data_IF_415398559568
#
_entry.id   IF_415398559568
#
_cell.length_a   1.000
_cell.length_b   1.000
_cell.length_c   1.000
_cell.angle_alpha   90.00
_cell.angle_beta   90.00
_cell.angle_gamma   90.00
#
_symmetry.space_group_name_H-M   'P 1'
#
loop_
_entity.id
_entity.type
_entity.pdbx_description
1 polymer ?
#
# COMPACT_ATOMS: atom_id res chain seq x y z
N UNK A 1 36.54 21.96 -34.32
CA UNK A 1 35.77 22.81 -34.13
C UNK A 1 34.90 22.24 -33.07
N UNK A 2 35.13 23.36 -32.05
CA UNK A 2 34.24 22.82 -30.61
C UNK A 2 32.52 22.87 -31.05
N UNK A 3 31.61 21.88 -30.99
CA UNK A 3 30.39 21.71 -31.15
C UNK A 3 29.36 22.26 -30.03
N UNK A 4 29.15 23.26 -29.80
CA UNK A 4 28.28 24.35 -29.00
C UNK A 4 27.19 23.75 -28.90
N UNK A 5 26.56 22.63 -27.84
CA UNK A 5 25.05 22.21 -28.04
C UNK A 5 23.76 23.23 -28.45
N UNK A 6 23.96 24.28 -29.03
CA UNK A 6 23.27 25.07 -29.27
C UNK A 6 22.65 25.36 -30.77
N UNK A 7 22.85 24.24 -32.01
CA UNK A 7 22.54 24.61 -33.36
C UNK A 7 23.06 25.69 -33.71
N UNK A 8 24.04 26.38 -33.82
CA UNK A 8 24.56 27.85 -34.27
C UNK A 8 25.46 27.48 -34.78
N UNK A 9 25.70 28.09 -36.22
CA UNK A 9 27.28 27.30 -37.05
C UNK A 9 27.56 28.98 -37.58
N UNK A 10 28.79 29.17 -37.36
CA UNK A 10 29.55 30.57 -38.33
C UNK A 10 29.41 30.23 -39.77
N UNK A 11 28.86 30.87 -40.75
CA UNK A 11 28.91 30.55 -41.88
C UNK A 11 30.00 31.09 -42.15
N UNK A 12 30.60 31.07 -43.60
CA UNK A 12 31.88 31.57 -44.44
C UNK A 12 31.92 32.70 -44.69
N UNK A 13 30.26 33.77 -44.82
CA UNK A 13 30.02 34.66 -45.33
C UNK A 13 30.21 35.38 -43.98
N UNK A 14 30.89 35.12 -42.60
CA UNK A 14 30.94 35.41 -41.57
C UNK A 14 29.59 35.35 -40.79
N UNK A 15 28.54 35.91 -41.14
CA UNK A 15 27.49 35.61 -40.63
C UNK A 15 27.15 34.51 -39.31
N UNK A 16 26.90 34.44 -38.23
CA UNK A 16 26.18 33.27 -37.63
C UNK A 16 24.46 32.81 -37.95
N UNK A 17 24.32 31.41 -37.95
CA UNK A 17 23.05 31.09 -38.51
C UNK A 17 22.59 29.87 -37.38
N UNK A 18 21.15 30.00 -36.59
CA UNK A 18 21.01 29.15 -35.76
C UNK A 18 19.85 28.72 -36.14
N UNK A 19 19.48 27.40 -36.60
CA UNK A 19 18.70 26.27 -36.57
C UNK A 19 17.76 26.19 -35.74
N UNK A 20 16.72 25.94 -35.83
CA UNK A 20 15.21 25.33 -34.97
C UNK A 20 14.55 24.39 -35.84
N UNK A 21 13.65 23.64 -35.06
CA UNK A 21 12.73 22.79 -35.71
C UNK A 21 11.51 23.66 -35.96
N UNK A 22 10.46 23.90 -36.78
CA UNK A 22 9.07 24.14 -37.11
C UNK A 22 8.33 23.40 -36.82
N UNK A 23 8.48 22.28 -37.57
CA UNK A 23 7.61 20.74 -37.36
C UNK A 23 8.09 19.68 -38.33
N UNK A 24 7.07 19.03 -39.07
CA UNK A 24 7.42 17.88 -39.54
C UNK A 24 6.40 18.09 -40.74
N UNK A 25 7.02 17.57 -41.94
CA UNK A 25 6.18 17.81 -43.58
C UNK A 25 5.05 16.62 -43.35
N UNK A 26 4.15 16.24 -44.16
CA UNK A 26 3.09 15.22 -44.52
C UNK A 26 3.79 14.20 -44.91
N UNK A 27 5.33 14.22 -45.40
CA UNK A 27 5.98 12.93 -45.48
C UNK A 27 6.84 12.36 -44.32
N UNK A 28 6.87 13.47 -43.29
CA UNK A 28 7.28 12.83 -42.03
C UNK A 28 8.94 13.63 -41.90
N UNK A 29 8.87 14.80 -42.81
CA UNK A 29 10.47 15.10 -42.87
C UNK A 29 10.58 16.41 -41.86
N UNK A 30 11.39 16.56 -41.51
CA UNK A 30 11.20 17.49 -39.91
C UNK A 30 12.01 19.07 -40.71
N UNK A 31 11.12 20.26 -40.82
CA UNK A 31 11.18 21.45 -41.34
C UNK A 31 11.92 22.07 -40.52
N UNK A 32 13.03 22.97 -40.88
CA UNK A 32 13.94 23.78 -40.36
C UNK A 32 13.26 25.24 -40.65
N UNK A 33 13.64 26.16 -39.14
CA UNK A 33 13.63 27.81 -39.46
C UNK A 33 14.71 28.01 -38.98
N UNK A 34 15.43 29.64 -39.53
CA UNK A 34 16.95 30.01 -39.28
C UNK A 34 16.57 31.39 -39.58
N UNK A 35 17.69 31.48 -38.49
CA UNK A 35 17.84 33.05 -37.81
C UNK A 35 19.26 33.11 -38.17
N UNK A 36 19.39 34.52 -38.38
CA UNK A 36 20.87 35.32 -39.41
C UNK A 36 21.15 36.12 -37.92
N UNK A 37 22.66 36.40 -38.10
CA UNK A 37 23.35 37.56 -36.86
C UNK A 37 24.23 37.97 -37.43
N UNK A 38 24.84 38.62 -37.29
CA UNK A 38 26.68 38.78 -37.02
C UNK A 38 26.88 38.27 -35.75
N UNK A 39 26.85 38.50 -34.94
CA UNK A 39 26.96 38.25 -33.51
C UNK A 39 26.60 37.34 -33.03
N UNK A 40 27.21 36.10 -32.50
CA UNK A 40 26.56 35.11 -31.89
C UNK A 40 25.58 35.11 -30.65
N UNK A 41 25.89 36.10 -29.66
CA UNK A 41 24.65 36.48 -28.62
C UNK A 41 23.67 36.88 -29.83
N UNK A 42 23.20 37.49 -30.35
CA UNK A 42 22.36 38.25 -31.57
C UNK A 42 21.51 36.78 -31.72
N UNK A 43 22.00 36.18 -32.35
CA UNK A 43 21.39 35.07 -32.97
C UNK A 43 20.87 33.77 -32.10
N UNK A 44 21.51 33.80 -30.32
CA UNK A 44 21.31 32.64 -29.71
C UNK A 44 19.40 33.43 -28.99
N UNK A 45 19.95 34.95 -28.84
CA UNK A 45 18.60 35.45 -28.31
C UNK A 45 17.40 35.39 -29.41
N UNK A 46 17.59 35.33 -30.16
CA UNK A 46 16.49 35.43 -31.24
C UNK A 46 16.21 34.17 -31.50
N UNK A 47 16.85 32.74 -31.47
CA UNK A 47 17.15 32.10 -31.59
C UNK A 47 16.35 30.92 -30.27
N UNK A 48 16.34 31.49 -28.96
CA UNK A 48 15.91 31.42 -27.66
C UNK A 48 14.15 32.10 -28.04
N UNK A 49 14.09 33.12 -28.20
CA UNK A 49 12.92 33.90 -28.83
C UNK A 49 11.95 32.79 -29.87
N UNK A 50 12.61 32.16 -31.06
CA UNK A 50 11.70 31.73 -32.04
C UNK A 50 11.31 30.45 -31.16
N UNK A 51 12.12 29.70 -30.56
CA UNK A 51 11.96 28.40 -30.04
C UNK A 51 10.45 28.86 -28.39
N UNK A 52 10.94 29.72 -27.72
CA UNK A 52 9.52 30.17 -26.63
C UNK A 52 8.61 30.62 -27.33
N UNK A 53 8.40 30.80 -28.48
CA UNK A 53 7.34 31.34 -29.31
C UNK A 53 6.22 30.03 -29.89
N UNK A 54 7.21 29.19 -30.59
CA UNK A 54 6.86 27.64 -30.62
C UNK A 54 6.61 26.68 -29.25
N UNK A 55 7.32 27.31 -28.31
CA UNK A 55 6.43 26.61 -26.74
C UNK A 55 5.36 27.20 -26.06
N UNK A 56 4.87 28.01 -27.14
CA UNK A 56 3.86 28.86 -26.47
C UNK A 56 2.79 27.39 -26.27
N UNK A 57 2.35 27.29 -25.11
CA UNK A 57 1.16 26.78 -24.40
C UNK A 57 0.05 26.71 -25.63
N UNK A 58 0.09 25.76 -26.49
CA UNK A 58 -1.16 25.24 -27.45
C UNK A 58 -2.25 25.90 -27.00
N UNK A 59 -2.95 27.20 -27.35
CA UNK A 59 -4.42 27.38 -26.51
C UNK A 59 -4.65 26.77 -27.60
N UNK A 60 -5.47 26.23 -26.04
CA UNK A 60 -6.72 25.21 -26.38
C UNK A 60 -6.37 23.57 -27.02
N UNK A 61 -6.13 23.02 -25.84
CA UNK A 61 -5.86 21.27 -26.26
C UNK A 61 -7.41 20.76 -27.29
N UNK A 62 -6.65 19.98 -28.14
CA UNK A 62 -7.91 19.73 -28.78
C UNK A 62 -8.99 18.77 -28.26
N UNK A 63 -10.77 18.93 -28.72
CA UNK A 63 -11.46 18.06 -27.77
C UNK A 63 -11.15 17.21 -27.03
N UNK A 64 -10.47 16.03 -27.66
CA UNK A 64 -10.09 15.02 -26.56
C UNK A 64 -8.98 15.13 -25.56
N UNK A 65 -8.50 16.13 -25.30
CA UNK A 65 -8.08 16.36 -24.44
C UNK A 65 -8.59 17.65 -23.19
N UNK A 66 -9.79 17.87 -22.46
CA UNK A 66 -10.53 18.52 -21.83
C UNK A 66 -11.11 17.32 -20.84
N UNK A 67 -10.28 16.51 -20.35
CA UNK A 67 -10.57 15.27 -19.73
C UNK A 67 -9.90 16.07 -18.35
N UNK A 68 -10.51 16.35 -17.68
CA UNK A 68 -10.31 16.70 -16.02
C UNK A 68 -9.44 15.44 -15.41
N UNK A 69 -8.58 15.90 -14.31
CA UNK A 69 -8.22 14.68 -13.75
C UNK A 69 -9.14 13.92 -12.71
N UNK A 70 -10.21 14.65 -12.22
CA UNK A 70 -11.51 14.04 -11.61
C UNK A 70 -12.15 12.63 -12.68
N UNK A 71 -12.96 13.33 -13.50
CA UNK A 71 -13.01 12.78 -14.81
C UNK A 71 -12.30 11.54 -14.76
N UNK A 72 -11.21 11.36 -15.39
CA UNK A 72 -10.12 10.43 -15.72
C UNK A 72 -9.85 9.78 -14.04
N UNK A 73 -9.83 10.17 -13.13
CA UNK A 73 -9.77 8.90 -12.12
C UNK A 73 -10.79 8.05 -11.89
N UNK A 74 -12.38 8.76 -12.22
CA UNK A 74 -13.73 7.87 -11.90
C UNK A 74 -13.68 7.02 -12.97
N UNK A 75 -13.53 7.74 -14.21
CA UNK A 75 -13.25 6.48 -15.44
C UNK A 75 -12.16 5.29 -14.99
N UNK A 76 -11.29 5.32 -14.47
CA UNK A 76 -10.14 4.19 -14.57
C UNK A 76 -10.57 3.38 -13.10
N UNK A 77 -11.16 4.20 -12.10
CA UNK A 77 -11.67 3.49 -11.15
C UNK A 77 -13.00 2.46 -11.42
N UNK A 78 -13.75 3.06 -12.10
CA UNK A 78 -15.20 2.02 -12.92
C UNK A 78 -14.78 1.27 -13.84
N UNK A 79 -13.45 1.36 -14.54
CA UNK A 79 -13.41 0.88 -16.04
C UNK A 79 -11.89 -0.46 -15.75
N UNK A 80 -11.54 -0.12 -15.10
CA UNK A 80 -10.35 -0.58 -14.47
C UNK A 80 -10.18 -1.06 -13.14
N UNK A 81 -10.29 -1.21 -12.57
CA UNK A 81 -10.50 -0.89 -10.96
C UNK A 81 -11.30 -1.59 -10.81
N UNK A 82 -12.60 -1.57 -10.93
CA UNK A 82 -14.12 -2.21 -10.64
C UNK A 82 -14.16 -4.09 -11.21
N UNK A 83 -13.91 -4.85 -10.32
CA UNK A 83 -14.19 -6.30 -10.44
C UNK A 83 -12.59 -6.94 -11.06
N UNK A 84 -11.43 -6.04 -10.94
CA UNK A 84 -10.07 -6.21 -10.77
C UNK A 84 -9.42 -6.51 -9.45
N UNK A 85 -9.99 -5.58 -8.53
CA UNK A 85 -9.41 -5.81 -7.29
C UNK A 85 -10.25 -6.29 -6.35
N UNK A 86 -10.11 -6.56 -5.33
CA UNK A 86 -10.82 -6.65 -4.16
C UNK A 86 -11.83 -5.30 -3.50
N UNK A 87 -12.88 -5.59 -3.34
CA UNK A 87 -13.73 -4.81 -2.73
C UNK A 87 -13.36 -3.84 -1.57
N UNK A 88 -12.41 -4.44 -0.28
CA UNK A 88 -11.66 -3.61 0.22
C UNK A 88 -10.80 -2.37 -0.46
N UNK A 89 -9.56 -3.37 -0.94
CA UNK A 89 -9.16 -2.22 -1.48
C UNK A 89 -9.85 -1.46 -2.92
N UNK A 90 -10.93 -1.57 -3.38
CA UNK A 90 -11.24 -0.42 -4.15
C UNK A 90 -11.71 0.73 -3.35
N UNK A 91 -12.53 0.71 -2.27
CA UNK A 91 -12.95 1.17 -1.54
C UNK A 91 -11.88 2.06 -0.60
N UNK A 92 -10.42 1.62 -0.22
CA UNK A 92 -9.49 2.50 0.16
C UNK A 92 -8.83 3.58 -0.76
N UNK A 93 -8.91 3.04 -1.81
CA UNK A 93 -8.47 3.81 -3.41
C UNK A 93 -9.59 5.24 -3.94
N UNK A 94 -10.71 4.34 -3.21
CA UNK A 94 -11.88 5.52 -3.59
C UNK A 94 -11.54 6.78 -2.21
N UNK A 95 -11.15 5.79 -1.39
CA UNK A 95 -11.30 6.88 -0.05
C UNK A 95 -9.76 8.13 -0.15
N UNK A 96 -8.69 7.47 -0.77
CA UNK A 96 -7.84 8.10 -0.64
C UNK A 96 -7.67 9.10 -2.03
N UNK A 97 -8.01 8.75 -2.95
CA UNK A 97 -8.33 9.35 -4.04
C UNK A 97 -9.31 10.67 -3.74
N UNK A 98 -10.43 10.95 -3.27
CA UNK A 98 -11.40 11.61 -2.96
C UNK A 98 -10.98 12.67 -2.01
N UNK A 99 -9.66 12.33 -0.76
CA UNK A 99 -9.14 12.67 0.07
C UNK A 99 -8.51 13.57 -0.15
N UNK A 100 -7.19 13.01 -1.27
CA UNK A 100 -5.79 13.36 -0.91
C UNK A 100 -6.00 14.15 -2.82
N UNK A 101 -6.09 13.06 -3.82
CA UNK A 101 -6.10 13.40 -4.94
C UNK A 101 -6.43 14.71 -5.42
N UNK A 102 -8.11 14.54 -5.47
CA UNK A 102 -9.22 15.15 -5.91
C UNK A 102 -8.78 16.71 -5.29
N UNK A 103 -9.22 16.90 -4.28
CA UNK A 103 -9.06 18.23 -3.60
C UNK A 103 -7.97 19.15 -4.37
N UNK A 104 -7.06 18.89 -4.60
CA UNK A 104 -5.74 19.57 -5.02
C UNK A 104 -5.31 19.50 -6.56
N UNK A 105 -5.30 18.34 -7.11
CA UNK A 105 -4.98 17.86 -8.63
C UNK A 105 -6.62 17.60 -9.48
N UNK A 106 -7.53 17.54 -9.47
CA UNK A 106 -8.91 17.51 -9.50
C UNK A 106 -8.98 17.87 -10.55
N UNK A 107 -9.59 19.11 -10.51
CA UNK A 107 -9.69 20.04 -11.41
C UNK A 107 -8.33 20.26 -12.59
N UNK A 108 -7.43 19.99 -12.71
CA UNK A 108 -6.67 20.52 -13.62
C UNK A 108 -6.89 19.05 -14.79
N UNK A 109 -7.22 19.65 -16.05
CA UNK A 109 -6.69 19.33 -17.18
C UNK A 109 -5.77 18.22 -17.03
N UNK A 110 -5.61 16.63 -17.80
CA UNK A 110 -4.57 15.83 -17.68
C UNK A 110 -3.38 16.67 -18.72
N UNK A 111 -3.47 17.11 -19.58
CA UNK A 111 -2.33 18.06 -20.08
C UNK A 111 -1.95 19.16 -19.23
N UNK A 112 -2.52 19.50 -18.25
CA UNK A 112 -1.95 20.21 -17.83
C UNK A 112 -0.80 19.84 -16.30
N UNK A 113 -1.21 18.44 -16.08
CA UNK A 113 -0.21 17.67 -14.99
C UNK A 113 1.33 17.39 -15.88
N UNK A 114 2.04 18.26 -14.86
CA UNK A 114 3.80 18.21 -15.15
C UNK A 114 4.23 17.22 -14.48
N UNK A 115 5.44 16.90 -14.04
CA UNK A 115 6.40 16.65 -13.21
C UNK A 115 6.51 17.65 -11.74
N UNK A 116 6.08 18.87 -12.05
CA UNK A 116 6.63 19.68 -11.33
C UNK A 116 5.56 19.96 -10.34
N UNK A 117 4.69 20.03 -10.70
CA UNK A 117 3.52 19.80 -9.94
C UNK A 117 2.96 18.27 -9.19
N UNK A 118 3.14 17.49 -10.44
CA UNK A 118 3.34 16.14 -9.13
C UNK A 118 3.92 16.06 -8.20
N UNK A 119 5.18 16.36 -8.19
CA UNK A 119 6.59 16.81 -7.29
C UNK A 119 6.09 17.69 -5.65
N UNK A 120 5.38 18.73 -6.37
CA UNK A 120 5.00 19.58 -5.17
C UNK A 120 3.13 19.43 -4.73
N UNK A 121 2.63 18.75 -5.50
CA UNK A 121 1.34 18.06 -4.84
C UNK A 121 2.21 16.74 -3.44
N UNK A 122 3.35 15.99 -3.56
CA UNK A 122 3.90 15.07 -2.99
C UNK A 122 4.71 15.92 -1.77
N UNK A 123 5.13 17.11 -2.06
CA UNK A 123 5.45 17.96 -1.07
C UNK A 123 4.50 18.75 0.07
N UNK A 124 3.53 19.06 -0.84
CA UNK A 124 2.21 19.52 0.31
C UNK A 124 1.58 18.50 0.95
N UNK A 125 1.68 16.88 0.48
CA UNK A 125 1.35 15.78 1.39
C UNK A 125 1.86 16.10 2.73
N UNK A 126 3.36 15.98 2.52
CA UNK A 126 4.35 15.39 3.55
C UNK A 126 4.04 17.15 4.82
N UNK A 127 4.37 18.69 3.77
CA UNK A 127 3.58 19.18 4.54
C UNK A 127 2.30 19.26 5.67
N UNK A 128 1.39 18.68 5.13
CA UNK A 128 0.05 18.23 5.57
C UNK A 128 0.79 16.90 6.95
N UNK A 129 2.07 16.92 7.15
CA UNK A 129 2.21 15.44 7.84
C UNK A 129 1.94 14.38 7.92
N UNK A 130 1.48 13.97 6.32
CA UNK A 130 0.68 12.57 6.15
C UNK A 130 2.62 11.52 6.14
N UNK A 131 2.25 10.59 6.61
CA UNK A 131 3.39 9.90 6.54
C UNK A 131 3.81 9.01 5.42
N UNK A 132 5.62 8.75 4.91
CA UNK A 132 5.70 8.93 4.11
C UNK A 132 5.12 7.24 3.13
N UNK A 133 4.91 6.38 3.73
CA UNK A 133 4.21 5.42 3.20
C UNK A 133 2.70 6.07 2.59
N UNK A 134 1.95 6.80 3.53
CA UNK A 134 1.09 7.46 2.96
C UNK A 134 0.95 8.15 1.64
N UNK A 135 1.95 8.46 1.26
CA UNK A 135 2.12 9.72 0.49
C UNK A 135 2.69 9.00 -0.63
N UNK A 136 3.11 7.43 -0.22
CA UNK A 136 3.82 6.54 -1.39
C UNK A 136 2.38 5.83 -2.27
N UNK A 137 1.74 5.31 -0.98
CA UNK A 137 0.20 5.04 -1.56
C UNK A 137 -0.54 5.81 -2.42
N UNK A 138 -0.49 7.03 -2.05
CA UNK A 138 -1.45 8.04 -3.09
C UNK A 138 -0.61 8.18 -4.29
N UNK A 139 0.53 8.91 -4.27
CA UNK A 139 0.92 8.96 -5.44
C UNK A 139 1.55 7.54 -6.37
N UNK A 140 1.37 6.19 -6.00
CA UNK A 140 1.47 5.23 -7.11
C UNK A 140 -0.14 5.26 -7.38
N UNK A 141 -1.21 5.57 -6.90
CA UNK A 141 -2.52 5.67 -7.42
C UNK A 141 -2.61 6.43 -8.57
N UNK A 142 -2.01 7.62 -8.09
CA UNK A 142 -1.93 8.41 -9.67
C UNK A 142 -1.35 8.49 -10.49
N UNK A 143 0.03 7.58 -10.28
CA UNK A 143 0.92 7.23 -11.29
C UNK A 143 0.45 5.95 -11.91
N UNK A 144 -0.32 5.22 -11.17
CA UNK A 144 -1.03 4.02 -11.84
C UNK A 144 -2.56 4.73 -13.01
N UNK A 145 -3.36 5.55 -12.56
CA UNK A 145 -4.30 5.93 -13.54
C UNK A 145 -3.78 6.79 -14.43
N UNK A 146 -2.64 7.65 -14.19
CA UNK A 146 -1.96 8.26 -15.14
C UNK A 146 -0.99 7.47 -16.46
N UNK A 147 -0.78 6.14 -16.05
CA UNK A 147 -0.12 5.14 -16.65
C UNK A 147 -1.12 4.47 -17.43
N UNK A 148 -2.38 4.41 -17.03
CA UNK A 148 -3.31 4.15 -17.91
C UNK A 148 -4.17 5.03 -19.21
N UNK A 149 -4.25 6.33 -18.25
CA UNK A 149 -4.38 7.21 -19.45
C UNK A 149 -2.78 7.55 -20.61
N UNK A 150 -1.96 6.92 -20.45
CA UNK A 150 -1.19 6.89 -21.40
C UNK A 150 -1.12 5.95 -22.10
N UNK A 151 -1.14 4.61 -21.70
CA UNK A 151 -1.52 3.06 -22.58
C UNK A 151 -2.60 3.80 -23.41
N UNK A 152 -4.01 4.39 -23.27
CA UNK A 152 -5.45 4.75 -23.76
C UNK A 152 -5.05 5.77 -24.90
N UNK A 153 -3.64 6.45 -24.59
CA UNK A 153 -3.06 7.52 -26.16
C UNK A 153 -3.76 8.61 -25.46
N UNK A 154 -4.44 8.60 -24.02
CA UNK A 154 -5.28 10.32 -23.75
C UNK A 154 -3.59 11.20 -23.49
N UNK A 155 -3.03 10.77 -23.07
CA UNK A 155 -1.66 11.70 -22.54
C UNK A 155 -0.48 10.54 -23.05
N UNK A 156 0.90 11.85 -23.68
CA UNK A 156 1.75 11.45 -24.27
C UNK A 156 2.66 10.40 -23.56
N UNK A 157 2.75 11.29 -22.40
CA UNK A 157 3.28 11.03 -21.66
C UNK A 157 3.45 11.46 -19.86
N UNK A 158 3.72 10.01 -19.01
CA UNK A 158 3.41 9.93 -17.64
C UNK A 158 4.00 10.62 -16.45
N UNK A 159 3.47 12.39 -16.05
CA UNK A 159 4.48 13.03 -15.27
C UNK A 159 5.04 12.31 -13.91
N UNK A 160 4.42 11.24 -13.75
CA UNK A 160 4.88 10.57 -12.48
C UNK A 160 6.23 9.52 -12.68
N UNK A 161 6.10 9.23 -13.61
CA UNK A 161 7.07 7.99 -14.18
C UNK A 161 8.19 8.25 -13.53
N UNK A 162 9.38 9.41 -13.58
CA UNK A 162 10.84 9.56 -12.72
C UNK A 162 10.39 10.19 -11.54
N UNK A 163 9.77 10.71 -10.93
CA UNK A 163 10.11 11.27 -10.03
C UNK A 163 10.28 9.74 -8.68
N UNK A 164 11.07 11.26 -7.56
CA UNK A 164 11.55 9.60 -6.40
C UNK A 164 10.76 10.61 -5.48
N UNK A 165 10.03 9.62 -4.90
CA UNK A 165 9.21 9.51 -3.83
C UNK A 165 10.18 9.45 -2.34
N UNK A 166 10.22 10.19 -1.40
CA UNK A 166 10.98 10.02 -0.26
C UNK A 166 11.04 8.98 0.46
N UNK A 167 12.08 8.08 0.83
CA UNK A 167 11.81 6.83 1.34
C UNK A 167 11.63 7.57 3.05
N UNK A 168 10.04 7.15 3.51
CA UNK A 168 10.40 7.12 4.95
C UNK A 168 11.18 6.14 5.88
N UNK A 169 11.89 6.68 7.19
CA UNK A 169 12.62 5.49 7.81
C UNK A 169 11.36 4.59 7.78
N UNK A 170 12.33 3.17 8.46
CA UNK A 170 11.87 2.15 8.76
C UNK A 170 11.11 2.09 10.25
N UNK A 171 10.10 2.34 9.81
CA UNK A 171 9.15 1.97 11.46
C UNK A 171 9.65 0.42 12.13
N UNK A 172 10.34 0.62 13.43
CA UNK A 172 10.46 -0.80 13.91
C UNK A 172 9.21 -1.41 14.38
N UNK A 173 8.78 -2.58 13.58
CA UNK A 173 7.29 -3.10 14.60
C UNK A 173 7.30 -2.97 15.82
N UNK A 174 6.56 -2.41 16.48
CA UNK A 174 5.98 -2.86 18.05
C UNK A 174 5.84 -4.51 18.06
N UNK A 175 7.01 -5.40 18.92
CA UNK A 175 7.01 -6.35 19.23
C UNK A 175 6.46 -6.06 20.97
N UNK A 176 6.07 -7.26 21.29
CA UNK A 176 5.83 -7.17 23.42
C UNK A 176 7.07 -7.68 23.62
N UNK A 177 7.94 -7.37 24.50
CA UNK A 177 8.60 -7.69 25.32
C UNK A 177 8.68 -9.18 26.05
N UNK A 178 9.18 -10.22 26.55
CA UNK A 178 8.51 -11.53 27.65
C UNK A 178 7.91 -11.01 28.43
N UNK A 179 7.89 -9.86 29.51
CA UNK A 179 6.97 -9.40 30.28
C UNK A 179 5.81 -9.02 30.17
N UNK A 180 5.69 -8.22 28.89
CA UNK A 180 4.80 -7.81 28.48
C UNK A 180 3.51 -8.86 27.87
N UNK A 181 4.21 -9.87 27.05
CA UNK A 181 3.43 -10.64 26.53
C UNK A 181 2.92 -11.15 27.62
N UNK A 182 3.65 -11.62 28.67
CA UNK A 182 2.95 -12.82 29.84
C UNK A 182 1.76 -11.46 30.24
N UNK A 183 2.16 -10.23 30.91
CA UNK A 183 0.84 -9.76 30.74
C UNK A 183 -0.32 -9.94 30.46
N UNK A 184 -0.06 -9.92 29.20
CA UNK A 184 -1.08 -9.78 28.10
C UNK A 184 -1.69 -11.18 28.49
N UNK A 185 -1.04 -12.32 28.27
CA UNK A 185 -1.66 -13.54 28.51
C UNK A 185 -2.37 -13.62 29.85
N UNK A 186 -2.30 -13.58 30.73
CA UNK A 186 -3.06 -13.21 32.12
C UNK A 186 -3.74 -12.40 32.09
N UNK A 187 -3.62 -11.30 31.35
CA UNK A 187 -4.89 -10.51 31.12
C UNK A 187 -6.18 -10.89 30.43
N UNK A 188 -5.66 -11.52 29.26
CA UNK A 188 -6.38 -12.10 28.85
C UNK A 188 -6.94 -13.44 28.93
N UNK A 189 -6.56 -14.56 29.72
CA UNK A 189 -6.94 -15.45 30.21
C UNK A 189 -7.89 -15.16 31.44
N UNK A 190 -7.29 -14.10 32.28
CA UNK A 190 -8.34 -14.15 33.44
C UNK A 190 -10.01 -13.10 33.01
N UNK A 191 -10.13 -12.61 31.99
CA UNK A 191 -10.80 -12.12 31.21
C UNK A 191 -11.52 -12.72 30.07
N UNK A 192 -11.19 -14.14 30.06
CA UNK A 192 -11.49 -15.30 29.02
C UNK A 192 -11.68 -14.45 27.52
N UNK A 193 -10.33 -13.24 27.13
CA UNK A 193 -10.20 -13.31 26.24
C UNK A 193 -9.97 -14.03 24.87
N UNK A 194 -10.63 -14.95 24.78
CA UNK A 194 -9.87 -15.77 23.80
C UNK A 194 -9.34 -15.10 22.37
N UNK A 195 -10.25 -14.79 22.02
CA UNK A 195 -9.27 -13.65 20.33
C UNK A 195 -7.94 -13.42 20.64
N UNK A 196 -7.88 -13.03 21.57
CA UNK A 196 -6.49 -11.95 22.02
C UNK A 196 -5.42 -14.06 22.39
N UNK A 197 -5.74 -14.46 23.12
CA UNK A 197 -4.91 -15.72 23.29
C UNK A 197 -4.78 -16.48 21.84
N UNK A 198 -6.28 -16.35 20.94
CA UNK A 198 -5.83 -16.94 19.85
C UNK A 198 -4.38 -16.34 19.02
N UNK A 199 -4.85 -14.76 18.78
CA UNK A 199 -3.70 -14.55 17.80
C UNK A 199 -2.71 -14.47 18.59
N UNK A 200 -2.62 -14.59 19.77
CA UNK A 200 -0.95 -14.47 20.43
C UNK A 200 0.11 -16.57 20.05
N UNK A 201 -0.95 -16.72 20.01
CA UNK A 201 -0.47 -18.13 20.24
C UNK A 201 -0.62 -19.18 18.69
N UNK A 202 -1.28 -18.00 17.55
CA UNK A 202 -1.28 -18.63 16.33
C UNK A 202 -1.02 -17.94 15.33
N UNK A 203 -0.83 -16.46 15.61
CA UNK A 203 -0.55 -15.81 14.57
C UNK A 203 -1.97 -14.99 13.62
N UNK A 204 -3.12 -15.89 14.16
CA UNK A 204 -3.99 -15.14 13.18
C UNK A 204 -4.23 -13.83 13.30
N UNK A 205 -4.65 -13.03 11.90
CA UNK A 205 -5.20 -11.87 11.89
C UNK A 205 -6.05 -11.86 12.24
N UNK A 206 -6.67 -10.34 13.35
CA UNK A 206 -8.22 -9.90 13.55
C UNK A 206 -9.09 -10.29 12.74
N UNK A 207 -8.82 -10.20 11.15
CA UNK A 207 -10.31 -10.35 10.59
C UNK A 207 -10.38 -12.39 10.49
N UNK A 208 -9.10 -12.78 10.62
CA UNK A 208 -9.03 -13.97 10.58
C UNK A 208 -10.08 -14.64 11.81
N UNK A 209 -9.55 -13.72 12.97
CA UNK A 209 -10.50 -14.93 14.29
C UNK A 209 -11.51 -14.31 14.18
N UNK A 210 -12.25 -13.35 13.65
CA UNK A 210 -13.22 -13.26 13.26
C UNK A 210 -14.14 -14.01 12.79
N UNK A 211 -13.41 -14.21 11.81
CA UNK A 211 -14.24 -14.97 10.80
C UNK A 211 -14.38 -16.81 11.10
N UNK A 212 -13.72 -16.89 12.51
CA UNK A 212 -13.20 -18.44 12.74
C UNK A 212 -14.48 -19.48 13.15
N UNK A 213 -14.98 -20.45 12.87
CA UNK A 213 -15.75 -21.06 11.98
C UNK A 213 -15.69 -22.59 13.12
N UNK A 214 -16.68 -22.93 14.11
CA UNK A 214 -16.33 -24.38 15.10
C UNK A 214 -15.89 -25.61 13.58
N UNK A 215 -15.88 -25.06 12.48
CA UNK A 215 -15.74 -26.23 11.66
C UNK A 215 -14.55 -26.32 10.91
N UNK A 216 -13.74 -25.21 11.36
CA UNK A 216 -12.11 -24.74 11.15
C UNK A 216 -11.28 -25.73 12.00
N UNK A 217 -11.78 -26.28 12.89
CA UNK A 217 -10.84 -26.54 14.39
C UNK A 217 -11.49 -28.08 14.33
N UNK A 218 -9.81 -28.75 13.99
CA UNK A 218 -9.96 -30.43 13.84
C UNK A 218 -9.15 -31.00 15.67
N UNK A 219 -10.48 -31.37 16.28
CA UNK A 219 -9.89 -31.15 17.72
C UNK A 219 -9.09 -32.44 17.81
N UNK A 220 -8.83 -33.40 16.82
CA UNK A 220 -8.33 -34.86 16.72
C UNK A 220 -6.81 -34.29 16.29
N UNK A 221 -6.48 -34.03 15.22
CA UNK A 221 -5.31 -33.33 14.73
C UNK A 221 -4.53 -32.17 15.79
N UNK A 222 -5.61 -31.63 16.65
CA UNK A 222 -5.14 -29.97 17.16
C UNK A 222 -4.83 -29.36 16.29
N UNK A 223 -5.82 -28.92 15.52
CA UNK A 223 -5.26 -27.98 14.28
C UNK A 223 -6.77 -26.81 14.26
N UNK A 224 -6.17 -26.09 13.56
CA UNK A 224 -7.05 -24.86 13.09
C UNK A 224 -6.62 -24.40 11.49
N UNK A 225 -8.06 -24.38 10.99
CA UNK A 225 -7.31 -24.23 9.17
C UNK A 225 -8.29 -22.59 8.82
N UNK A 226 -7.33 -21.63 9.09
CA UNK A 226 -7.58 -20.40 8.22
C UNK A 226 -8.73 -20.61 6.74
N UNK A 227 -9.50 -20.30 6.53
CA UNK A 227 -10.05 -20.43 5.27
C UNK A 227 -10.43 -19.03 4.90
N UNK A 228 -10.96 -17.90 5.51
CA UNK A 228 -11.62 -16.98 5.41
C UNK A 228 -11.23 -15.47 6.09
N UNK A 229 -11.69 -14.09 5.54
CA UNK A 229 -11.52 -13.17 6.75
C UNK A 229 -12.53 -12.30 6.94
N UNK A 230 -12.65 -11.83 7.67
CA UNK A 230 -14.12 -10.80 7.88
C UNK A 230 -13.54 -9.18 8.18
N UNK A 231 -14.08 -8.51 7.08
CA UNK A 231 -14.03 -7.01 6.70
C UNK A 231 -14.75 -6.03 6.56
N UNK A 232 -14.78 -5.09 7.19
CA UNK A 232 -15.59 -4.05 7.09
C UNK A 232 -15.42 -3.22 5.94
N UNK A 233 -16.15 -3.41 5.19
CA UNK A 233 -16.15 -2.41 3.92
C UNK A 233 -17.34 -1.21 3.71
N UNK A 234 -16.68 -0.12 2.95
CA UNK A 234 -17.68 0.93 2.70
C UNK A 234 -18.54 0.44 1.66
N UNK A 235 -20.14 0.72 1.90
CA UNK A 235 -20.66 1.18 0.85
C UNK A 235 -21.87 2.11 0.54
N UNK A 236 -21.55 2.61 -0.23
CA UNK A 236 -23.20 3.56 -0.40
C UNK A 236 -24.31 3.08 0.44
N UNK A 237 -25.25 4.52 1.33
CA UNK A 237 -26.00 3.83 1.59
C UNK A 237 -27.05 2.86 1.30
N UNK A 238 -27.32 1.93 1.83
CA UNK A 238 -27.90 0.87 1.16
C UNK A 238 -29.56 1.44 2.11
N UNK A 239 -30.86 0.87 1.89
CA UNK A 239 -32.27 1.38 2.63
C UNK A 239 -31.96 1.00 4.12
N UNK A 240 -30.98 0.56 4.69
CA UNK A 240 -31.09 0.69 6.27
C UNK A 240 -30.36 1.91 6.63
N UNK A 241 -29.49 3.01 5.72
CA UNK A 241 -29.29 4.01 6.27
C UNK A 241 -27.46 3.85 6.36
N UNK A 242 -26.93 2.23 6.50
CA UNK A 242 -25.80 1.74 6.95
C UNK A 242 -24.91 1.85 5.50
N UNK A 243 -23.90 2.53 6.19
CA UNK A 243 -22.51 3.40 5.24
C UNK A 243 -21.36 2.05 4.77
N UNK A 244 -21.47 0.85 5.73
CA UNK A 244 -20.33 -0.13 5.61
C UNK A 244 -20.88 -1.64 5.74
N UNK A 245 -20.93 -2.17 4.91
CA UNK A 245 -21.05 -3.86 5.48
C UNK A 245 -19.89 -4.86 5.78
N UNK A 246 -20.64 -5.97 6.67
CA UNK A 246 -19.38 -6.76 7.09
C UNK A 246 -19.31 -7.60 5.76
N UNK A 247 -18.11 -8.32 5.11
CA UNK A 247 -17.68 -9.07 3.95
C UNK A 247 -17.02 -10.21 4.40
N UNK A 248 -17.55 -11.69 4.30
CA UNK A 248 -16.27 -12.48 4.89
C UNK A 248 -15.80 -12.98 2.91
N UNK A 249 -14.33 -12.91 3.28
CA UNK A 249 -13.16 -12.69 1.88
C UNK A 249 -12.57 -14.19 2.04
N UNK A 250 -12.20 -14.61 1.05
CA UNK A 250 -11.14 -15.72 0.86
C UNK A 250 -9.97 -15.08 1.11
N UNK A 251 -8.66 -15.32 1.88
CA UNK A 251 -7.69 -14.90 2.40
C UNK A 251 -7.24 -14.07 1.39
N UNK A 252 -6.09 -13.23 1.49
CA UNK A 252 -5.40 -12.17 0.64
C UNK A 252 -4.35 -12.97 -0.52
N UNK A 253 -3.99 -13.94 -0.55
CA UNK A 253 -3.51 -14.89 -1.05
C UNK A 253 -3.61 -16.55 -0.52
N UNK A 254 -3.68 -17.58 -1.99
CA UNK A 254 -3.55 -18.65 -1.89
C UNK A 254 -2.54 -19.12 -0.46
N UNK A 255 -1.94 -18.57 0.28
CA UNK A 255 -0.81 -18.92 1.12
C UNK A 255 -1.48 -18.87 2.65
N UNK A 256 -2.36 -17.71 2.34
CA UNK A 256 -3.30 -16.76 3.37
C UNK A 256 -3.98 -18.61 4.29
N UNK A 257 -4.49 -19.23 2.99
CA UNK A 257 -5.28 -20.56 3.49
C UNK A 257 -3.89 -21.65 4.03
N UNK A 258 -4.30 -22.14 5.43
CA UNK A 258 -3.05 -22.64 5.86
C UNK A 258 -4.15 -23.19 6.89
N UNK A 259 -3.18 -24.36 7.52
CA UNK A 259 -2.92 -25.40 9.08
C UNK A 259 -2.21 -25.18 10.24
N UNK A 260 -2.82 -24.52 11.15
CA UNK A 260 -2.20 -24.20 11.88
C UNK A 260 -2.25 -25.12 13.12
N UNK A 261 -1.43 -25.12 14.10
CA UNK A 261 -0.89 -26.24 14.99
C UNK A 261 -1.99 -25.49 16.14
N UNK A 262 -2.65 -25.55 17.09
CA UNK A 262 -2.77 -25.11 18.45
C UNK A 262 -2.81 -25.45 19.32
N UNK A 263 -2.28 -25.13 20.55
CA UNK A 263 -1.93 -25.32 21.46
C UNK A 263 -3.22 -26.74 22.78
N UNK A 264 -3.28 -27.43 23.42
CA UNK A 264 -3.75 -28.00 24.09
C UNK A 264 -4.80 -27.33 25.28
N UNK A 265 -4.04 -26.35 25.78
CA UNK A 265 -4.89 -25.66 26.46
C UNK A 265 -5.86 -24.22 25.87
N UNK A 266 -5.16 -24.11 24.51
CA UNK A 266 -6.46 -23.42 23.47
C UNK A 266 -7.76 -24.24 23.32
N UNK A 267 -7.29 -25.04 22.68
CA UNK A 267 -8.51 -25.89 22.49
C UNK A 267 -9.04 -26.47 23.89
N UNK A 268 -8.91 -26.63 25.15
CA UNK A 268 -9.83 -26.93 26.02
C UNK A 268 -10.20 -25.36 26.45
N UNK A 269 -9.79 -24.49 26.18
CA UNK A 269 -11.03 -23.06 26.58
C UNK A 269 -11.66 -22.62 25.46
N UNK A 270 -11.36 -23.48 24.03
CA UNK A 270 -12.46 -23.59 23.16
C UNK A 270 -13.27 -23.99 23.08
N UNK A 271 -13.47 -25.39 23.36
CA UNK A 271 -14.24 -26.20 23.79
C UNK A 271 -15.32 -26.02 25.12
N UNK A 272 -14.73 -25.53 26.04
CA UNK A 272 -15.17 -24.96 27.36
C UNK A 272 -16.28 -23.64 26.46
N UNK A 273 -15.93 -22.88 25.87
CA UNK A 273 -16.72 -21.94 25.08
C UNK A 273 -17.69 -22.35 24.58
N UNK A 274 -17.21 -23.38 23.43
CA UNK A 274 -18.51 -23.97 22.70
C UNK A 274 -19.78 -24.62 23.52
N UNK A 275 -19.38 -25.43 24.26
CA UNK A 275 -20.34 -26.13 25.46
C UNK A 275 -20.95 -24.77 25.98
N UNK A 276 -20.45 -23.93 26.48
CA UNK A 276 -20.98 -22.66 27.26
C UNK A 276 -22.20 -21.45 26.76
N UNK A 277 -21.86 -21.36 25.23
CA UNK A 277 -22.06 -20.58 24.02
C UNK A 277 -23.19 -20.99 23.21
N UNK A 278 -24.28 -20.43 22.88
CA UNK A 278 -25.51 -20.61 22.25
C UNK A 278 -24.66 -21.34 20.32
N UNK A 279 -25.35 -22.51 20.25
CA UNK A 279 -25.29 -22.61 18.42
C UNK A 279 -25.13 -21.99 17.37
N UNK A 280 -24.18 -20.87 17.40
CA UNK A 280 -24.02 -20.72 16.14
C UNK A 280 -22.44 -20.96 15.21
N UNK A 281 -22.53 -20.58 14.28
CA UNK A 281 -21.37 -21.56 12.88
C UNK A 281 -20.12 -20.87 13.83
N UNK A 282 -20.38 -19.51 13.96
CA UNK A 282 -18.86 -18.85 14.11
C UNK A 282 -18.37 -19.27 15.72
N UNK A 283 -17.30 -19.03 15.82
CA UNK A 283 -16.38 -19.51 17.24
C UNK A 283 -16.89 -17.85 18.18
N UNK A 284 -16.92 -16.86 17.59
CA UNK A 284 -16.81 -15.81 19.22
C UNK A 284 -18.00 -14.55 17.96
N UNK A 285 -19.01 -15.10 17.48
CA UNK A 285 -20.54 -14.90 17.57
C UNK A 285 -21.85 -15.55 17.82
N UNK A 286 -22.50 -15.16 18.73
CA UNK A 286 -23.58 -15.96 18.56
C UNK A 286 -24.51 -15.52 17.76
N UNK A 287 -24.54 -14.69 16.28
CA UNK A 287 -25.20 -14.89 15.39
C UNK A 287 -24.99 -15.61 14.01
N UNK A 288 -26.04 -16.02 13.44
CA UNK A 288 -25.54 -16.58 11.96
C UNK A 288 -24.21 -15.62 10.98
N UNK A 289 -24.28 -14.62 11.65
CA UNK A 289 -22.84 -13.48 11.02
C UNK A 289 -20.98 -13.97 12.25
N UNK A 290 -20.76 -13.30 11.27
CA UNK A 290 -18.96 -13.56 11.79
C UNK A 290 -18.88 -12.79 12.63
N UNK A 291 -18.26 -12.38 13.75
CA UNK A 291 -17.79 -11.65 14.72
C UNK A 291 -17.35 -10.22 14.06
N UNK A 292 -17.89 -8.89 14.81
CA UNK A 292 -17.72 -8.07 14.23
C UNK A 292 -16.53 -7.31 14.63
N UNK A 293 -14.88 -7.08 13.75
CA UNK A 293 -13.45 -6.94 14.12
C UNK A 293 -13.33 -5.70 14.78
N UNK A 294 -14.26 -4.55 14.57
CA UNK A 294 -14.19 -3.54 15.10
C UNK A 294 -14.47 -4.17 16.98
N UNK A 295 -15.45 -4.45 16.64
CA UNK A 295 -16.09 -4.92 18.58
C UNK A 295 -14.74 -6.07 19.11
N UNK A 296 -14.21 -6.93 18.39
CA UNK A 296 -12.90 -7.34 19.15
C UNK A 296 -11.92 -6.52 19.10
N UNK A 297 -11.63 -5.41 18.35
CA UNK A 297 -10.52 -4.18 18.52
C UNK A 297 -10.38 -3.72 19.84
N UNK A 298 -12.42 -3.20 20.11
CA UNK A 298 -12.45 -2.16 20.80
C UNK A 298 -12.15 -3.07 22.39
N UNK A 299 -12.47 -4.49 22.38
CA UNK A 299 -12.32 -5.57 23.46
C UNK A 299 -11.11 -5.35 23.97
N UNK A 300 -10.33 -5.39 22.79
CA UNK A 300 -8.35 -5.48 23.11
C UNK A 300 -8.06 -4.16 23.56
N UNK A 301 -8.35 -3.03 22.64
CA UNK A 301 -7.81 -1.77 23.43
C UNK A 301 -8.42 -1.56 24.58
N UNK A 302 -9.44 -1.73 25.08
CA UNK A 302 -10.27 -1.52 26.87
C UNK A 302 -9.10 -2.70 27.60
N UNK A 303 -8.48 -3.93 26.76
CA UNK A 303 -7.66 -4.77 27.83
C UNK A 303 -5.99 -4.13 27.86
N UNK A 304 -5.46 -3.60 26.74
CA UNK A 304 -4.74 -3.03 26.90
C UNK A 304 -5.07 -1.42 27.20
N UNK A 305 -5.47 -0.84 27.51
CA UNK A 305 -5.48 0.38 28.12
C UNK A 305 -5.75 -0.18 29.92
N UNK A 306 -6.35 -0.86 30.72
CA UNK A 306 -6.08 -1.79 31.57
C UNK A 306 -4.91 -2.30 32.30
N UNK A 307 -3.89 -3.03 31.73
CA UNK A 307 -2.81 -3.49 31.77
C UNK A 307 -1.67 -2.31 31.46
N UNK A 308 -1.62 -1.22 30.93
CA UNK A 308 -0.94 0.27 31.03
C UNK A 308 -0.39 0.41 29.29
N UNK A 309 -0.58 -0.90 28.37
CA UNK A 309 0.21 -0.96 27.04
C UNK A 309 -0.85 -0.16 25.70
N UNK A 310 -1.27 0.88 26.11
CA UNK A 310 -2.10 1.34 25.11
C UNK A 310 -1.33 1.80 23.91
N UNK A 311 -0.11 2.08 23.34
CA UNK A 311 0.47 1.58 22.33
C UNK A 311 0.52 0.29 21.42
N UNK A 312 0.23 -0.65 21.85
CA UNK A 312 -0.30 -2.33 21.53
C UNK A 312 -1.55 -1.92 20.37
N UNK A 313 -0.75 -2.44 19.52
CA UNK A 313 -2.16 -2.91 18.55
C UNK A 313 -2.11 -4.45 18.32
N UNK A 314 -3.88 -4.52 17.80
CA UNK A 314 -3.66 -6.13 17.58
C UNK A 314 -2.84 -6.77 17.05
N UNK A 315 -2.64 -6.38 16.01
CA UNK A 315 -1.74 -7.13 14.87
C UNK A 315 -0.22 -7.17 15.48
N UNK A 316 0.09 -6.41 16.41
CA UNK A 316 1.71 -6.58 17.50
C UNK A 316 1.49 -8.26 18.07
N UNK A 317 0.38 -8.66 17.99
CA UNK A 317 0.00 -9.92 18.96
C UNK A 317 0.60 -10.73 18.14
N UNK A 318 0.64 -11.25 16.99
CA UNK A 318 1.14 -11.81 15.22
C UNK A 318 2.44 -11.17 15.31
N UNK A 319 3.08 -9.94 15.51
CA UNK A 319 4.37 -9.87 15.23
C UNK A 319 5.42 -10.26 16.22
N UNK A 320 4.73 -10.24 17.69
CA UNK A 320 5.17 -10.62 19.06
C UNK A 320 5.25 -12.79 18.97
N UNK A 321 3.96 -13.14 18.47
CA UNK A 321 4.05 -14.53 17.88
C UNK A 321 5.36 -14.80 17.38
N UNK A 322 5.41 -14.19 16.10
CA UNK A 322 6.69 -14.06 15.18
C UNK A 322 8.19 -14.53 15.68
N UNK A 323 8.33 -13.12 16.17
CA UNK A 323 9.64 -13.14 16.94
C UNK A 323 9.83 -13.94 17.93
N UNK A 324 8.98 -14.18 18.69
CA UNK A 324 8.97 -15.77 19.61
C UNK A 324 9.58 -17.01 19.03
N UNK A 325 8.81 -17.59 17.88
CA UNK A 325 9.16 -18.15 17.66
C UNK A 325 10.68 -18.31 16.68
N UNK A 326 10.92 -16.86 16.27
CA UNK A 326 12.11 -16.84 15.55
C UNK A 326 13.18 -16.85 16.89
N UNK A 327 13.39 -16.39 17.99
CA UNK A 327 14.32 -16.11 19.24
C UNK A 327 14.30 -17.68 19.78
N UNK A 328 13.02 -18.52 19.55
CA UNK A 328 13.28 -20.30 19.77
C UNK A 328 13.80 -21.07 18.66
N UNK A 329 14.35 -20.15 17.80
CA UNK A 329 15.52 -20.89 16.59
C UNK A 329 14.43 -21.32 15.80
N UNK A 330 13.10 -21.46 15.43
CA UNK A 330 12.23 -21.74 14.24
C UNK A 330 12.28 -20.80 13.00
N UNK A 331 13.43 -22.01 12.33
CA UNK A 331 13.67 -21.27 11.08
C UNK A 331 12.59 -20.35 9.96
N UNK A 332 12.99 -19.49 9.16
CA UNK A 332 11.93 -18.28 8.83
C UNK A 332 10.86 -18.62 7.67
N UNK A 333 11.07 -20.05 7.05
CA UNK A 333 9.78 -20.41 6.44
C UNK A 333 9.29 -20.95 6.81
N UNK A 334 9.28 -22.03 8.11
CA UNK A 334 8.48 -22.15 9.07
C UNK A 334 7.30 -21.16 9.57
N UNK A 335 7.94 -19.87 9.99
CA UNK A 335 7.42 -18.70 10.35
C UNK A 335 6.44 -18.17 9.40
N UNK A 336 7.14 -17.95 8.14
CA UNK A 336 6.27 -17.75 6.86
C UNK A 336 5.27 -18.29 6.80
N UNK A 337 5.21 -19.96 7.01
CA UNK A 337 4.27 -20.29 6.53
C UNK A 337 3.00 -20.58 7.36
N UNK A 338 3.49 -20.46 8.98
CA UNK A 338 2.67 -19.83 10.15
C UNK A 338 2.01 -18.90 9.64
N UNK A 339 2.54 -18.01 9.11
CA UNK A 339 1.96 -16.65 8.88
C UNK A 339 1.08 -16.73 7.92
N UNK A 340 1.15 -17.31 7.22
CA UNK A 340 0.93 -17.06 5.45
C UNK A 340 1.21 -16.04 5.08
N UNK A 341 2.48 -15.55 4.80
CA UNK A 341 3.11 -14.94 4.21
C UNK A 341 3.39 -15.22 2.69
N UNK A 342 3.10 -14.25 1.56
CA UNK A 342 3.40 -14.57 0.32
C UNK A 342 4.63 -14.84 -0.48
N UNK A 343 5.78 -14.47 0.59
CA UNK A 343 6.69 -14.76 0.27
C UNK A 343 7.78 -14.72 2.27
N UNK A 344 8.76 -15.10 2.28
CA UNK A 344 10.10 -15.31 3.37
C UNK A 344 10.38 -14.29 3.18
N UNK A 345 10.65 -13.24 2.59
CA UNK A 345 11.06 -12.02 2.15
C UNK A 345 10.54 -11.30 3.01
N UNK A 346 8.98 -11.16 3.14
CA UNK A 346 8.44 -10.57 4.07
C UNK A 346 8.71 -10.69 5.47
N UNK A 347 8.62 -11.99 6.01
CA UNK A 347 8.93 -12.13 7.00
C UNK A 347 10.58 -11.94 7.84
N UNK A 348 11.61 -12.05 6.98
CA UNK A 348 13.14 -11.55 7.17
C UNK A 348 12.56 -9.49 7.49
N UNK A 349 12.01 -9.17 5.91
CA UNK A 349 12.68 -7.65 6.29
C UNK A 349 11.58 -7.03 7.41
N UNK A 350 10.44 -8.24 8.15
CA UNK A 350 9.63 -7.49 9.47
C UNK A 350 11.00 -8.09 10.39
N UNK A 351 11.64 -8.89 10.77
CA UNK A 351 12.08 -9.51 11.94
C UNK A 351 13.61 -9.87 12.23
N UNK A 352 13.95 -9.83 10.56
CA UNK A 352 15.68 -10.16 10.52
C UNK A 352 16.29 -9.19 11.33
N UNK A 353 15.73 -7.92 11.90
CA UNK A 353 16.40 -7.24 12.97
C UNK A 353 16.55 -7.77 14.36
N UNK A 354 15.98 -8.66 14.60
CA UNK A 354 15.69 -9.44 15.80
C UNK A 354 16.79 -10.39 16.31
N UNK A 355 17.88 -10.86 15.04
CA UNK A 355 19.06 -11.73 15.21
C UNK A 355 20.10 -11.89 15.62
N UNK A 356 20.71 -10.62 16.51
CA UNK A 356 21.88 -10.52 17.08
C UNK A 356 22.41 -11.69 17.70
N UNK A 357 21.62 -12.50 18.84
CA UNK A 357 21.83 -13.70 19.70
C UNK A 357 22.20 -14.55 18.42
N UNK A 358 21.00 -15.10 17.92
CA UNK A 358 21.28 -16.00 17.25
C UNK A 358 22.45 -16.08 16.22
N UNK A 359 22.97 -15.04 15.63
CA UNK A 359 24.20 -14.76 15.37
C UNK A 359 25.58 -15.46 15.64
N UNK A 360 25.09 -15.11 17.16
CA UNK A 360 26.16 -15.79 18.29
C UNK A 360 26.12 -16.77 18.75
N UNK A 361 25.12 -17.34 18.54
CA UNK A 361 24.75 -18.96 18.88
C UNK A 361 25.21 -19.46 17.54
N UNK A 362 24.51 -19.33 16.45
CA UNK A 362 25.20 -20.19 15.40
C UNK A 362 26.78 -20.21 15.18
N UNK A 363 27.24 -19.19 15.63
CA UNK A 363 28.62 -19.15 15.76
C UNK A 363 29.35 -19.84 16.77
N UNK A 364 28.32 -20.16 17.98
CA UNK A 364 29.42 -21.13 19.12
C UNK A 364 28.95 -22.15 18.43
N UNK A 365 27.65 -22.88 18.05
CA UNK A 365 27.93 -23.77 17.37
C UNK A 365 28.59 -24.46 16.44
N UNK A 366 29.11 -23.75 15.84
CA UNK A 366 30.27 -24.26 14.94
C UNK A 366 31.38 -24.79 15.58
N UNK A 367 31.60 -23.98 16.94
CA UNK A 367 33.16 -23.90 17.55
C UNK A 367 33.00 -25.14 18.42
N UNK A 368 31.79 -25.57 18.76
CA UNK A 368 31.79 -27.24 19.68
C UNK A 368 31.49 -28.46 18.32
N UNK A 369 31.64 -28.61 17.20
CA UNK A 369 31.69 -29.26 16.48
C UNK A 369 33.39 -29.54 16.43
#
# INVERSE_FOLDING_TARGET
MCRHGENIYRRKDGRYEGRYVIGKTAEGKTRFGYVYGYQYMEVRNRLAEHKAVLVRPLTEPPARCRITLREWMMHWMENEMLGSIKASSYQTYLTQINKHILPELGGLYLTQLTPALAYEFTENMYAAGLSASTVKGVFRLLSAALRFALDEGVIRKNPCRKLKIRQGEQVEQRVLSRSEQEKVRLAADERGDLPVLLSLYTGMRLGEVSALKWSDIDWEKKTITVRRTAQRVAQGRNERGRKTLLILGSPKSRRSHRVLPAPDFLLAKLKNLMAAGPAGEFVFSASAHAAEPRTLQRRFSRLMEAIGLMDVHFHTLRHSFATRLLELGVDIQTVSALLGHSSARTTLDFYGHSLPDQRRQAVALLAAC
#
